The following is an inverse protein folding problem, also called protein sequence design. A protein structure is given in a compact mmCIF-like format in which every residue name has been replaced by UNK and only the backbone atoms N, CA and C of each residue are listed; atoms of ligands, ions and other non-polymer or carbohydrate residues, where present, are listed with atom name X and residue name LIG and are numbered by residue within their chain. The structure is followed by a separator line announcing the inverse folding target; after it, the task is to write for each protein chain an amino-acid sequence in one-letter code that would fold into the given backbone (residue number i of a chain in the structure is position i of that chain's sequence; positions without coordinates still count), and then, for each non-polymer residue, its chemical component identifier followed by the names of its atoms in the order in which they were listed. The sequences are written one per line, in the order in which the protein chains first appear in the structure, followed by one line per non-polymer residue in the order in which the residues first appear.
data_IF_749713479890
#
_entry.id   IF_749713479890
#
_cell.length_a   1.000
_cell.length_b   1.000
_cell.length_c   1.000
_cell.angle_alpha   90.00
_cell.angle_beta   90.00
_cell.angle_gamma   90.00
#
_symmetry.space_group_name_H-M   'P 1'
#
loop_
_entity.id
_entity.type
_entity.pdbx_description
1 polymer ?
#
# COMPACT_ATOMS: atom_id res chain seq x y z
N UNK A 1 -28.39 37.00 1.90
CA UNK A 1 -29.66 36.89 2.19
C UNK A 1 -29.78 34.95 2.56
N UNK A 2 -29.84 35.17 4.21
CA UNK A 2 -29.66 33.92 4.58
C UNK A 2 -30.93 32.86 3.98
N UNK A 3 -30.28 31.36 4.41
CA UNK A 3 -31.27 30.62 4.35
C UNK A 3 -30.97 30.02 5.55
N UNK A 4 -32.25 30.09 6.58
CA UNK A 4 -32.29 29.78 7.94
C UNK A 4 -33.15 28.44 8.08
N UNK A 5 -32.75 27.19 8.67
CA UNK A 5 -33.17 26.31 9.23
C UNK A 5 -34.94 25.76 8.73
N UNK A 6 -34.66 24.74 8.96
CA UNK A 6 -35.54 23.51 9.69
C UNK A 6 -35.41 22.09 9.76
N UNK A 7 -35.32 21.93 10.71
CA UNK A 7 -35.04 20.11 10.97
C UNK A 7 -36.79 19.29 10.95
N UNK A 8 -35.89 18.28 10.34
CA UNK A 8 -37.39 17.18 10.74
C UNK A 8 -37.09 16.58 8.95
N UNK A 9 -37.03 14.85 9.36
CA UNK A 9 -37.35 13.63 8.23
C UNK A 9 -37.10 13.48 7.07
N UNK A 10 -36.33 12.46 6.84
CA UNK A 10 -36.28 11.90 5.71
C UNK A 10 -36.91 12.01 4.34
N UNK A 11 -35.74 11.12 3.80
CA UNK A 11 -36.31 10.81 2.48
C UNK A 11 -35.61 11.67 0.85
N UNK A 12 -34.44 10.70 0.51
CA UNK A 12 -34.40 10.95 -1.12
C UNK A 12 -34.88 12.29 -1.45
N UNK A 13 -33.42 13.20 -2.45
CA UNK A 13 -33.38 12.82 -3.71
C UNK A 13 -32.65 14.18 -4.04
N UNK A 14 -32.04 13.51 -5.20
CA UNK A 14 -30.90 14.41 -6.02
C UNK A 14 -31.34 15.70 -6.59
N UNK A 15 -29.96 16.68 -6.05
CA UNK A 15 -30.74 18.28 -6.10
C UNK A 15 -29.55 18.75 -6.93
N UNK A 16 -29.52 18.55 -8.23
CA UNK A 16 -28.81 19.19 -9.34
C UNK A 16 -28.84 20.73 -9.61
N UNK A 17 -27.99 21.76 -8.37
CA UNK A 17 -27.89 23.22 -8.58
C UNK A 17 -27.37 23.11 -9.92
N UNK A 18 -28.07 23.56 -11.18
CA UNK A 18 -27.58 24.08 -12.86
C UNK A 18 -27.20 25.78 -11.99
N UNK A 19 -26.35 26.13 -12.78
CA UNK A 19 -25.86 27.26 -12.40
C UNK A 19 -26.06 27.93 -14.27
N UNK A 20 -27.11 29.02 -14.39
CA UNK A 20 -27.24 29.15 -15.97
C UNK A 20 -26.07 30.26 -16.02
N UNK A 21 -26.00 30.04 -17.41
CA UNK A 21 -25.01 30.65 -18.18
C UNK A 21 -25.20 32.40 -18.47
N UNK A 22 -25.05 33.20 -18.05
CA UNK A 22 -25.47 34.70 -19.38
C UNK A 22 -24.45 35.12 -19.98
N UNK A 23 -24.93 34.75 -21.16
CA UNK A 23 -24.27 35.25 -22.10
C UNK A 23 -24.27 36.67 -22.34
N UNK A 24 -23.06 37.61 -22.23
CA UNK A 24 -23.14 38.78 -22.59
C UNK A 24 -22.19 39.39 -23.93
N UNK A 25 -22.13 39.58 -24.96
CA UNK A 25 -21.93 39.88 -26.09
C UNK A 25 -21.63 41.31 -26.49
N UNK A 26 -20.34 41.64 -26.75
CA UNK A 26 -20.04 42.98 -27.86
C UNK A 26 -18.81 42.81 -27.95
N UNK A 27 -18.96 42.95 -29.67
CA UNK A 27 -17.85 43.79 -30.53
C UNK A 27 -16.83 44.33 -29.83
N UNK A 28 -15.42 44.48 -30.56
CA UNK A 28 -14.39 45.35 -30.57
C UNK A 28 -13.73 45.29 -31.42
N UNK A 29 -13.99 45.49 -32.81
CA UNK A 29 -12.86 45.09 -34.03
C UNK A 29 -11.88 46.85 -33.88
N UNK A 30 -10.40 46.40 -33.81
CA UNK A 30 -9.29 47.12 -34.10
C UNK A 30 -8.02 46.08 -34.65
N UNK A 31 -7.91 46.20 -36.04
CA UNK A 31 -6.50 45.71 -36.32
C UNK A 31 -5.24 46.24 -35.98
N UNK A 32 -4.50 45.59 -35.51
CA UNK A 32 -2.84 45.62 -35.58
C UNK A 32 -2.07 44.32 -35.72
N UNK A 33 -1.53 44.55 -36.77
CA UNK A 33 -0.50 43.65 -37.16
C UNK A 33 0.90 44.81 -36.40
N UNK A 34 1.62 43.38 -36.40
CA UNK A 34 2.78 43.47 -35.36
C UNK A 34 3.15 42.62 -34.41
N UNK A 35 3.79 41.39 -34.51
CA UNK A 35 3.46 40.39 -32.65
C UNK A 35 3.77 39.87 -32.89
N UNK A 36 4.02 38.40 -34.22
CA UNK A 36 3.69 37.39 -34.75
C UNK A 36 5.22 36.55 -34.46
N UNK A 37 6.39 37.81 -33.85
CA UNK A 37 7.50 36.45 -33.84
C UNK A 37 8.29 35.61 -32.80
N UNK A 38 7.61 36.78 -31.51
CA UNK A 38 8.07 36.93 -30.10
C UNK A 38 7.42 35.83 -29.43
N UNK A 39 6.15 35.37 -30.05
CA UNK A 39 5.09 34.71 -28.69
C UNK A 39 5.35 33.61 -29.18
N UNK A 40 6.00 32.96 -29.99
CA UNK A 40 6.22 31.68 -30.65
C UNK A 40 7.55 30.84 -29.59
N UNK A 41 8.57 32.02 -29.04
CA UNK A 41 9.49 31.05 -28.91
C UNK A 41 9.29 31.10 -26.88
N UNK A 42 7.97 32.30 -26.18
CA UNK A 42 7.39 32.16 -24.96
C UNK A 42 6.92 30.55 -24.86
N UNK A 43 5.92 29.80 -25.37
CA UNK A 43 5.25 28.88 -25.79
C UNK A 43 6.22 27.72 -25.83
N UNK A 44 7.56 27.55 -26.63
CA UNK A 44 8.19 26.36 -26.54
C UNK A 44 9.07 26.56 -25.13
N UNK A 45 9.44 27.29 -24.50
CA UNK A 45 10.28 27.20 -23.32
C UNK A 45 9.15 26.98 -22.00
N UNK A 46 8.02 27.34 -22.27
CA UNK A 46 7.01 26.64 -20.90
C UNK A 46 6.56 24.73 -21.23
N UNK A 47 6.84 24.80 -22.34
CA UNK A 47 6.59 23.02 -22.59
C UNK A 47 7.65 22.26 -22.26
N UNK A 48 9.09 22.96 -22.14
CA UNK A 48 9.72 22.29 -21.83
C UNK A 48 10.04 22.07 -20.11
N UNK A 49 9.67 23.35 -19.10
CA UNK A 49 9.26 22.57 -18.04
C UNK A 49 8.47 22.21 -17.29
N UNK A 50 7.55 21.55 -18.45
CA UNK A 50 6.67 20.29 -17.77
C UNK A 50 6.80 18.94 -17.94
N UNK A 51 8.08 18.32 -18.51
CA UNK A 51 8.63 17.28 -18.77
C UNK A 51 9.49 16.80 -17.27
N UNK A 52 9.79 17.53 -16.71
CA UNK A 52 10.35 17.07 -15.05
C UNK A 52 9.02 16.14 -14.40
N UNK A 53 9.26 14.88 -15.29
CA UNK A 53 8.24 13.61 -14.85
C UNK A 53 8.98 13.31 -13.15
N UNK A 54 8.14 13.44 -12.61
CA UNK A 54 7.67 12.52 -10.88
C UNK A 54 8.60 11.45 -11.36
N UNK A 55 9.87 11.62 -11.48
CA UNK A 55 10.57 9.70 -10.99
C UNK A 55 9.66 9.42 -9.65
N UNK A 56 8.87 8.93 -9.70
CA UNK A 56 8.09 7.74 -8.53
C UNK A 56 9.76 6.92 -7.81
N UNK A 57 10.49 7.51 -6.71
CA UNK A 57 11.37 6.93 -6.20
C UNK A 57 10.92 5.55 -6.17
N UNK A 58 11.79 4.83 -6.66
CA UNK A 58 11.72 3.33 -6.38
C UNK A 58 11.40 3.09 -4.96
N UNK A 59 10.67 3.23 -3.77
CA UNK A 59 10.31 2.77 -2.46
C UNK A 59 11.33 1.39 -2.02
N UNK A 60 12.22 1.02 -1.85
CA UNK A 60 13.11 -0.36 -1.19
C UNK A 60 12.11 -0.56 -0.04
N UNK A 61 11.00 -1.74 -0.21
CA UNK A 61 10.38 -2.37 1.01
C UNK A 61 9.85 -3.96 0.80
N UNK A 62 9.30 -4.33 1.81
CA UNK A 62 9.01 -5.66 1.78
C UNK A 62 7.18 -5.58 1.68
N UNK A 63 6.74 -5.72 0.82
CA UNK A 63 6.02 -5.93 0.41
C UNK A 63 5.07 -7.46 0.62
N UNK A 64 3.64 -7.18 0.97
CA UNK A 64 3.00 -9.38 0.57
C UNK A 64 1.49 -8.84 0.02
N UNK A 65 1.19 -9.59 -0.75
CA UNK A 65 0.22 -9.40 -1.81
C UNK A 65 -1.09 -10.98 -1.40
N UNK A 66 -2.02 -10.47 -0.82
CA UNK A 66 -2.72 -11.89 -0.60
C UNK A 66 -3.88 -12.25 -1.99
N UNK A 67 -2.98 -12.92 -2.58
CA UNK A 67 -3.98 -13.67 -3.09
C UNK A 67 -4.76 -15.19 -3.13
N UNK A 68 -4.92 -14.63 -2.14
CA UNK A 68 -5.92 -16.29 -1.56
C UNK A 68 -7.51 -15.46 -1.35
N UNK A 69 -8.45 -16.63 -1.41
CA UNK A 69 -9.92 -16.18 -1.41
C UNK A 69 -10.71 -15.78 -0.03
N UNK A 70 -9.53 -15.72 0.93
CA UNK A 70 -10.09 -15.72 2.53
C UNK A 70 -9.16 -14.23 2.81
N UNK A 71 -9.81 -13.68 4.11
CA UNK A 71 -9.02 -12.54 4.85
C UNK A 71 -7.90 -13.73 5.47
N UNK A 72 -6.55 -12.92 5.65
CA UNK A 72 -5.27 -13.31 5.91
C UNK A 72 -4.95 -12.14 6.97
N UNK A 73 -4.74 -12.50 8.54
CA UNK A 73 -3.44 -12.23 9.12
C UNK A 73 -1.97 -12.71 9.04
N UNK A 74 -1.19 -11.52 9.35
CA UNK A 74 0.16 -11.48 8.65
C UNK A 74 1.23 -11.09 9.41
N UNK A 75 1.96 -11.73 10.53
CA UNK A 75 3.78 -11.79 10.83
C UNK A 75 4.97 -11.62 9.98
N UNK A 76 5.43 -10.75 10.46
CA UNK A 76 7.01 -10.63 10.00
C UNK A 76 8.08 -11.11 10.92
N UNK A 77 9.20 -11.38 10.81
CA UNK A 77 10.29 -11.33 11.50
C UNK A 77 11.15 -11.07 10.30
N UNK A 78 12.67 -10.63 10.97
CA UNK A 78 13.92 -10.44 10.40
C UNK A 78 14.82 -9.59 11.32
N UNK A 79 15.98 -9.59 11.04
CA UNK A 79 17.09 -9.51 11.73
C UNK A 79 18.06 -7.93 11.11
N UNK A 80 18.62 -6.83 11.76
CA UNK A 80 19.62 -6.41 11.24
C UNK A 80 21.12 -6.57 11.16
N UNK A 81 21.34 -8.07 11.49
CA UNK A 81 22.45 -8.47 11.93
C UNK A 81 22.94 -8.23 13.45
N UNK A 82 21.97 -7.44 14.36
CA UNK A 82 22.35 -7.18 16.07
C UNK A 82 21.36 -8.20 16.49
N UNK A 83 20.03 -7.60 16.37
CA UNK A 83 18.87 -8.19 17.21
C UNK A 83 17.69 -8.67 15.86
N UNK A 84 17.24 -9.94 16.54
CA UNK A 84 15.78 -10.01 15.86
C UNK A 84 14.83 -9.43 16.04
N UNK A 85 13.83 -9.16 15.59
CA UNK A 85 12.54 -8.54 15.99
C UNK A 85 11.42 -9.06 15.01
N UNK A 86 10.28 -9.77 15.86
CA UNK A 86 9.01 -9.71 15.07
C UNK A 86 7.97 -9.23 15.30
N UNK A 87 7.31 -8.41 14.32
CA UNK A 87 6.01 -8.05 14.33
C UNK A 87 4.70 -8.22 13.58
N UNK A 88 3.46 -7.64 13.82
CA UNK A 88 2.22 -8.17 13.38
C UNK A 88 1.71 -7.84 14.35
N UNK A 89 0.01 -7.84 14.13
CA UNK A 89 -0.66 -8.71 12.78
C UNK A 89 -1.13 -7.55 11.42
N UNK A 90 -1.03 -7.91 10.43
CA UNK A 90 -1.76 -6.96 9.68
C UNK A 90 -2.50 -7.96 8.68
N UNK A 91 -3.82 -7.79 8.60
CA UNK A 91 -5.31 -8.26 8.43
C UNK A 91 -5.27 -7.51 6.86
N UNK A 92 -4.93 -8.37 5.66
CA UNK A 92 -5.47 -7.92 4.41
C UNK A 92 -6.56 -9.16 3.93
N UNK A 93 -7.40 -8.15 2.86
CA UNK A 93 -8.61 -8.69 1.78
C UNK A 93 -8.11 -9.37 1.46
N UNK A 94 -8.49 -10.24 0.17
CA UNK A 94 -8.36 -10.51 -0.46
C UNK A 94 -8.02 -9.70 -1.81
N UNK A 95 -7.56 -9.90 -3.14
CA UNK A 95 -6.35 -9.21 -3.74
C UNK A 95 -6.19 -7.92 -3.20
N UNK A 96 -5.66 -7.65 -1.70
CA UNK A 96 -5.01 -6.61 -1.34
C UNK A 96 -3.74 -6.62 -1.24
N UNK A 97 -2.58 -5.98 -1.41
CA UNK A 97 -0.77 -5.89 -0.88
C UNK A 97 -0.74 -4.67 -0.31
N UNK A 98 -0.08 -5.23 0.40
CA UNK A 98 0.74 -3.93 2.00
C UNK A 98 1.79 -4.16 2.32
N UNK A 99 2.90 -2.99 2.61
CA UNK A 99 3.80 -2.45 2.80
C UNK A 99 3.88 -3.40 3.92
N UNK A 100 4.74 -4.07 4.47
CA UNK A 100 5.06 -4.81 5.45
C UNK A 100 6.38 -3.86 6.60
N UNK A 101 7.39 -4.05 5.68
CA UNK A 101 8.93 -3.06 6.28
C UNK A 101 8.98 -1.79 4.95
N UNK A 102 9.32 -0.73 5.35
CA UNK A 102 9.35 0.26 4.89
C UNK A 102 10.95 0.83 4.88
N UNK A 103 11.14 1.09 3.59
CA UNK A 103 12.77 1.47 3.59
C UNK A 103 13.51 -0.05 2.69
N UNK A 104 14.89 0.44 2.85
CA UNK A 104 15.63 -0.33 1.86
C UNK A 104 15.70 -1.46 2.86
N UNK A 105 15.63 -3.15 2.23
CA UNK A 105 15.71 -4.50 2.96
C UNK A 105 17.20 -4.40 3.51
N UNK A 106 17.55 -4.49 4.63
CA UNK A 106 18.55 -4.80 4.94
C UNK A 106 19.22 -6.10 5.20
N UNK A 107 18.86 -7.28 5.58
CA UNK A 107 18.84 -8.26 5.41
C UNK A 107 18.50 -9.28 4.36
N UNK A 108 19.24 -10.45 4.20
CA UNK A 108 19.03 -11.37 2.54
C UNK A 108 17.74 -12.30 3.24
N UNK A 109 17.25 -12.36 4.80
CA UNK A 109 16.40 -13.44 4.90
C UNK A 109 15.52 -12.80 5.78
N UNK A 110 14.18 -12.68 5.04
CA UNK A 110 12.60 -12.87 5.96
C UNK A 110 12.17 -13.65 6.25
N UNK A 111 11.52 -13.34 7.77
CA UNK A 111 10.68 -14.77 7.94
C UNK A 111 8.92 -14.20 8.03
N UNK A 112 8.10 -15.25 7.44
CA UNK A 112 6.73 -14.74 6.91
C UNK A 112 6.04 -15.71 8.16
N UNK A 113 4.42 -15.33 8.97
CA UNK A 113 3.82 -16.45 8.94
C UNK A 113 2.69 -16.14 8.91
N UNK A 114 1.32 -16.18 8.04
CA UNK A 114 0.10 -15.95 8.13
C UNK A 114 -0.72 -17.17 7.96
N UNK A 115 -2.15 -16.47 8.63
CA UNK A 115 -3.21 -17.11 9.26
C UNK A 115 -4.47 -16.83 8.69
N UNK A 116 -5.37 -18.14 7.58
CA UNK A 116 -6.77 -17.29 7.39
C UNK A 116 -8.22 -17.21 7.97
N UNK A 117 -8.99 -16.56 7.79
CA UNK A 117 -9.93 -16.57 8.90
C UNK A 117 -10.54 -18.08 8.91
N UNK A 118 -10.41 -18.90 7.62
CA UNK A 118 -10.54 -20.57 7.98
C UNK A 118 -9.96 -21.38 8.65
N UNK A 119 -9.03 -20.90 9.64
CA UNK A 119 -7.69 -21.67 10.11
C UNK A 119 -7.12 -22.38 9.34
N UNK A 120 -6.50 -22.08 7.43
CA UNK A 120 -5.30 -22.16 7.21
C UNK A 120 -4.56 -21.23 7.52
N UNK A 121 -3.05 -21.72 7.20
CA UNK A 121 -1.87 -21.56 7.47
C UNK A 121 -0.46 -21.81 7.10
N UNK A 122 0.08 -20.45 6.76
CA UNK A 122 1.40 -20.52 6.23
C UNK A 122 2.16 -20.22 7.18
N UNK A 123 3.04 -21.29 7.30
CA UNK A 123 4.18 -21.62 8.59
C UNK A 123 5.16 -22.36 7.93
N UNK A 124 6.53 -22.39 9.10
CA UNK A 124 7.48 -23.18 8.80
C UNK A 124 8.36 -23.23 9.99
N UNK A 125 9.68 -23.61 10.00
CA UNK A 125 10.31 -24.10 10.94
C UNK A 125 10.97 -23.17 11.77
N UNK A 126 11.55 -21.96 11.35
CA UNK A 126 11.73 -20.54 12.17
C UNK A 126 10.83 -19.95 12.95
N UNK A 127 11.48 -20.67 14.29
CA UNK A 127 10.14 -20.05 15.36
C UNK A 127 10.95 -18.60 16.28
N UNK A 128 9.75 -17.84 16.50
CA UNK A 128 9.97 -16.63 16.82
C UNK A 128 9.03 -16.58 17.55
N UNK A 129 8.64 -15.17 18.41
CA UNK A 129 8.06 -14.58 19.61
C UNK A 129 6.59 -14.08 18.59
N UNK A 130 5.74 -14.19 19.34
CA UNK A 130 4.43 -13.80 18.76
C UNK A 130 3.33 -13.28 20.13
N UNK A 131 2.84 -12.74 19.39
CA UNK A 131 1.60 -12.64 20.58
C UNK A 131 -0.46 -12.38 19.54
N UNK A 132 -1.28 -12.55 20.66
CA UNK A 132 -2.43 -12.71 19.79
C UNK A 132 -3.35 -10.95 19.38
N UNK A 133 -2.74 -10.14 19.87
CA UNK A 133 -2.47 -8.89 19.35
C UNK A 133 -1.65 -8.56 18.62
N UNK A 134 -2.13 -7.07 17.92
CA UNK A 134 -0.82 -6.38 17.32
C UNK A 134 0.15 -6.31 18.12
N UNK A 135 1.55 -6.76 17.57
CA UNK A 135 2.55 -6.60 18.54
C UNK A 135 4.21 -6.45 17.84
N UNK A 136 5.40 -6.47 18.68
CA UNK A 136 6.86 -6.00 18.29
C UNK A 136 7.37 -6.52 19.59
N UNK A 137 8.34 -7.21 18.95
CA UNK A 137 9.09 -8.40 19.67
C UNK A 137 10.39 -8.38 19.66
N UNK A 138 10.89 -8.08 20.49
CA UNK A 138 12.72 -7.74 20.14
C UNK A 138 13.18 -9.30 20.63
N UNK A 139 14.07 -9.99 19.72
CA UNK A 139 14.31 -11.59 20.05
C UNK A 139 13.67 -12.86 20.20
N UNK A 140 13.98 -13.53 19.72
CA UNK A 140 13.24 -15.08 19.48
C UNK A 140 13.67 -16.13 20.23
N UNK A 141 13.99 -15.99 21.59
CA UNK A 141 14.37 -17.01 22.24
C UNK A 141 13.34 -16.77 23.66
N UNK A 142 12.83 -17.84 24.60
CA UNK A 142 12.73 -17.98 25.62
C UNK A 142 11.31 -17.10 25.30
N UNK A 143 10.33 -17.76 24.05
CA UNK A 143 9.15 -16.94 24.26
C UNK A 143 8.07 -16.91 25.31
N UNK A 144 7.83 -18.55 25.29
CA UNK A 144 7.17 -18.60 26.64
C UNK A 144 7.29 -17.62 27.73
N UNK A 145 8.57 -18.12 28.56
CA UNK A 145 9.05 -17.51 29.70
C UNK A 145 8.54 -15.85 29.51
N UNK A 146 8.57 -15.63 28.38
CA UNK A 146 8.96 -13.85 27.94
C UNK A 146 7.14 -13.49 28.20
N UNK A 147 5.98 -14.16 28.39
CA UNK A 147 4.31 -14.62 27.71
C UNK A 147 4.25 -14.07 26.79
N UNK A 148 4.86 -14.92 25.70
CA UNK A 148 4.51 -14.60 24.18
C UNK A 148 4.25 -16.32 23.70
N UNK A 149 3.77 -16.37 22.99
CA UNK A 149 3.86 -17.65 21.82
C UNK A 149 4.82 -17.91 20.76
N UNK A 150 5.03 -19.09 20.81
CA UNK A 150 6.38 -19.32 19.63
C UNK A 150 5.66 -20.12 18.56
N UNK A 151 5.74 -19.13 17.40
CA UNK A 151 5.33 -19.35 16.51
C UNK A 151 6.82 -19.74 15.18
N UNK A 152 5.71 -20.80 14.17
CA UNK A 152 6.88 -21.02 13.51
C UNK A 152 6.56 -20.53 11.96
N UNK A 153 7.59 -19.46 11.46
CA UNK A 153 7.39 -18.84 9.77
C UNK A 153 8.79 -19.63 9.20
N UNK A 154 8.14 -19.38 8.38
CA UNK A 154 8.51 -19.68 6.63
C UNK A 154 10.03 -18.65 6.12
N UNK A 155 11.06 -18.96 5.61
CA UNK A 155 11.51 -18.04 5.30
C UNK A 155 12.05 -17.47 3.83
N UNK A 156 11.89 -16.70 3.55
CA UNK A 156 12.15 -15.91 2.34
C UNK A 156 13.56 -15.61 1.89
N UNK A 157 14.25 -15.74 1.50
CA UNK A 157 15.28 -15.55 0.71
C UNK A 157 15.25 -14.60 -0.60
N UNK A 158 15.65 -13.31 -0.06
CA UNK A 158 15.29 -11.74 -0.90
C UNK A 158 16.75 -11.84 -1.78
N UNK A 159 17.31 -12.49 -1.53
CA UNK A 159 18.79 -12.13 -2.28
C UNK A 159 20.23 -11.23 -1.83
N UNK A 160 21.27 -11.30 -2.05
CA UNK A 160 21.79 -10.68 -1.27
C UNK A 160 21.85 -9.19 -1.32
N UNK A 161 21.38 -8.72 -2.77
CA UNK A 161 21.17 -6.86 -3.06
C UNK A 161 19.89 -6.49 -3.32
N UNK A 162 19.13 -7.29 -2.98
CA UNK A 162 17.32 -7.19 -2.66
C UNK A 162 17.34 -5.45 -2.14
N UNK A 163 16.74 -4.76 -3.00
CA UNK A 163 16.28 -3.44 -2.22
C UNK A 163 14.82 -3.26 -1.96
N UNK A 164 14.42 -4.04 -2.67
CA UNK A 164 12.09 -4.20 -2.29
C UNK A 164 12.32 -5.83 -2.71
N UNK A 165 11.43 -6.18 -2.34
CA UNK A 165 10.31 -7.32 -2.45
C UNK A 165 9.34 -7.54 -2.22
N UNK A 166 8.23 -8.58 -3.07
CA UNK A 166 6.62 -9.13 -3.02
C UNK A 166 6.74 -10.49 -2.58
N UNK A 167 6.11 -10.79 -1.29
CA UNK A 167 5.85 -11.71 -1.65
C UNK A 167 4.47 -12.13 -1.76
N UNK A 168 4.04 -13.14 -2.75
CA UNK A 168 2.41 -13.70 -2.88
C UNK A 168 2.07 -14.50 -2.30
N UNK A 169 1.21 -14.89 -1.32
CA UNK A 169 0.58 -15.80 -0.45
C UNK A 169 -0.67 -16.03 -1.80
N UNK A 170 -0.54 -17.18 -1.49
CA UNK A 170 -1.89 -17.92 -2.76
C UNK A 170 -2.19 -19.22 -1.63
N UNK A 171 -3.63 -19.43 -1.94
CA UNK A 171 -4.11 -20.79 -1.52
C UNK A 171 -3.39 -21.93 -1.21
N UNK A 172 -2.91 -23.04 -0.70
CA UNK A 172 -2.52 -24.04 -0.79
C UNK A 172 -3.38 -24.83 -1.75
N UNK A 173 -2.15 -25.40 -2.36
CA UNK A 173 -2.52 -26.82 -3.33
C UNK A 173 -3.53 -27.52 -2.61
N UNK A 174 -4.67 -27.48 -3.31
CA UNK A 174 -5.28 -28.40 -2.76
C UNK A 174 -4.73 -29.91 -3.26
N UNK A 175 -4.66 -31.23 -1.91
CA UNK A 175 -4.32 -32.31 -2.53
C UNK A 175 -5.01 -33.26 -3.16
N UNK A 176 -4.99 -33.21 -4.26
CA UNK A 176 -5.62 -33.68 -5.22
C UNK A 176 -6.27 -33.22 -6.78
N UNK A 177 -5.63 -32.13 -6.98
CA UNK A 177 -5.88 -31.66 -7.92
C UNK A 177 -4.76 -31.24 -9.19
N UNK A 178 -4.00 -32.42 -8.94
CA UNK A 178 -3.18 -32.77 -10.59
C UNK A 178 -3.92 -32.75 -11.59
N UNK A 179 -4.00 -32.41 -12.47
CA UNK A 179 -4.22 -32.13 -13.57
C UNK A 179 -3.29 -32.92 -14.89
#
# INVERSE_FOLDING_TARGET
MACEGLEGRELETTGFCRRDARKENQDGRHAGRDGTMKTLAIAAALAALGALGSASGARADLRLCNNTAARISVAIAYTDGKAWASEGWWNLKPAVCETLLRGGLSAQFYYVYAMDERGGEWKGKSFMCTRDREFKVEGREDCYVRGFDRTGFFEIDTGKDAKNWTVQLTDPARPGAAQ
#
